data_IF_604129807500
#
_entry.id   IF_604129807500
#
_cell.length_a   1.000
_cell.length_b   1.000
_cell.length_c   1.000
_cell.angle_alpha   90.00
_cell.angle_beta   90.00
_cell.angle_gamma   90.00
#
_symmetry.space_group_name_H-M   'P 1'
#
loop_
_entity.id
_entity.type
_entity.pdbx_description
1 polymer ?
#
# COMPACT_ATOMS: atom_id res chain seq x y z
N UNK A 1 -7.36 -15.03 8.39
CA UNK A 1 -7.25 -13.97 7.54
C UNK A 1 -8.35 -12.81 7.51
N UNK A 2 -8.19 -11.74 7.45
CA UNK A 2 -8.90 -10.53 7.34
C UNK A 2 -8.66 -9.82 6.46
N UNK A 3 -9.62 -8.74 5.39
CA UNK A 3 -10.04 -8.26 4.37
C UNK A 3 -10.60 -6.75 5.02
N UNK A 4 -10.85 -5.92 4.62
CA UNK A 4 -10.97 -4.49 5.14
C UNK A 4 -12.29 -4.43 4.33
N UNK A 5 -13.01 -3.34 4.31
CA UNK A 5 -13.82 -2.71 3.51
C UNK A 5 -13.40 -2.71 2.58
N UNK A 6 -13.99 -2.42 1.43
CA UNK A 6 -13.64 -1.36 0.12
C UNK A 6 -13.92 0.26 0.41
N UNK A 7 -12.13 0.81 0.14
CA UNK A 7 -12.42 1.61 0.38
C UNK A 7 -12.71 2.96 -1.20
N UNK A 8 -13.34 3.96 -1.41
CA UNK A 8 -13.23 4.84 -2.76
C UNK A 8 -12.00 5.86 -1.84
N UNK A 9 -11.09 6.14 -3.16
CA UNK A 9 -10.76 7.68 -2.95
C UNK A 9 -10.32 8.17 -4.35
N UNK A 10 -10.20 9.47 -4.25
CA UNK A 10 -10.37 10.07 -5.35
C UNK A 10 -8.86 9.82 -5.77
N UNK A 11 -9.18 10.35 -7.84
CA UNK A 11 -8.29 9.59 -8.20
C UNK A 11 -6.97 11.08 -8.27
N UNK A 12 -5.68 10.44 -8.38
CA UNK A 12 -4.99 11.36 -8.54
C UNK A 12 -3.63 11.38 -9.73
N UNK A 13 -3.47 12.83 -10.49
CA UNK A 13 -4.11 13.95 -9.58
C UNK A 13 -5.72 14.47 -9.79
N UNK A 14 -6.16 15.46 -9.33
CA UNK A 14 -7.84 15.03 -9.40
C UNK A 14 -8.37 15.57 -11.01
N UNK A 15 -9.32 14.62 -11.68
CA UNK A 15 -9.71 14.58 -12.64
C UNK A 15 -9.12 13.46 -13.37
N UNK A 16 -7.40 13.17 -13.33
CA UNK A 16 -6.96 11.84 -14.25
C UNK A 16 -7.92 10.64 -14.53
N UNK A 17 -8.90 10.58 -13.80
CA UNK A 17 -9.49 9.13 -14.09
C UNK A 17 -10.52 8.82 -13.34
N UNK A 18 -10.79 7.59 -13.36
CA UNK A 18 -12.42 7.46 -12.03
C UNK A 18 -11.44 6.97 -10.53
N UNK A 19 -12.13 7.49 -9.74
CA UNK A 19 -11.73 6.86 -8.32
C UNK A 19 -11.34 5.74 -8.33
N UNK A 20 -10.41 5.55 -7.15
CA UNK A 20 -9.69 4.30 -6.49
C UNK A 20 -10.29 3.31 -5.98
N UNK A 21 -10.22 2.20 -6.34
CA UNK A 21 -11.04 0.97 -4.61
C UNK A 21 -9.23 0.95 -4.22
N UNK A 22 -9.93 0.94 -3.10
CA UNK A 22 -8.59 0.34 -2.32
C UNK A 22 -8.75 -0.60 -1.06
N UNK A 23 -7.91 -1.36 -0.95
CA UNK A 23 -8.67 -2.45 0.09
C UNK A 23 -7.25 -2.83 0.66
N UNK A 24 -7.28 -3.63 1.94
CA UNK A 24 -6.13 -4.27 3.08
C UNK A 24 -6.49 -5.65 3.63
N UNK A 25 -5.54 -5.94 3.16
CA UNK A 25 -5.91 -7.70 3.31
C UNK A 25 -4.28 -8.39 4.46
N UNK A 26 -4.75 -8.97 5.52
CA UNK A 26 -4.00 -9.64 6.16
C UNK A 26 -4.13 -11.39 6.18
N UNK A 27 -2.77 -11.89 5.88
CA UNK A 27 -2.59 -13.02 4.99
C UNK A 27 -1.65 -13.77 5.92
N UNK A 28 -1.68 -15.20 6.15
CA UNK A 28 -0.70 -15.98 6.70
C UNK A 28 -0.39 -17.30 5.58
N UNK A 29 0.98 -16.79 5.30
CA UNK A 29 1.40 -17.22 4.42
C UNK A 29 2.94 -18.08 4.69
N UNK A 30 3.22 -19.33 4.19
CA UNK A 30 4.79 -20.44 4.32
C UNK A 30 5.55 -19.75 3.66
N UNK A 31 5.57 -18.26 2.64
CA UNK A 31 6.49 -17.95 1.91
C UNK A 31 7.23 -17.06 2.30
N UNK A 32 8.46 -16.89 1.80
CA UNK A 32 9.66 -15.62 1.90
C UNK A 32 9.20 -14.30 1.68
N UNK A 33 9.69 -13.29 1.83
CA UNK A 33 8.68 -11.82 1.72
C UNK A 33 8.91 -11.75 -0.49
N UNK A 34 10.40 -11.99 -0.90
CA UNK A 34 10.27 -12.23 -2.26
C UNK A 34 9.48 -13.20 -3.25
N UNK A 35 8.80 -13.97 -2.66
CA UNK A 35 8.22 -15.50 -3.43
C UNK A 35 6.95 -14.94 -3.02
N UNK A 36 6.58 -13.82 -1.75
CA UNK A 36 5.45 -13.48 -1.34
C UNK A 36 4.77 -12.25 -2.48
N UNK A 37 5.96 -11.73 -2.54
CA UNK A 37 5.99 -10.58 -3.95
C UNK A 37 5.73 -10.74 -5.39
N UNK A 38 6.39 -12.19 -5.72
CA UNK A 38 6.33 -12.64 -6.50
C UNK A 38 5.27 -13.26 -7.05
N UNK A 39 4.20 -14.36 -5.84
CA UNK A 39 3.11 -14.03 -5.64
C UNK A 39 2.13 -12.89 -6.11
N UNK A 40 2.23 -11.90 -5.94
CA UNK A 40 1.28 -10.97 -6.12
C UNK A 40 1.28 -10.44 -7.46
N UNK A 41 2.41 -10.08 -8.33
CA UNK A 41 2.86 -9.76 -9.74
C UNK A 41 2.08 -10.91 -10.10
N UNK A 42 2.62 -12.14 -9.86
CA UNK A 42 1.37 -13.24 -10.91
C UNK A 42 -0.05 -13.21 -10.71
N UNK A 43 -0.46 -12.70 -9.59
CA UNK A 43 -2.13 -12.32 -9.51
C UNK A 43 -2.34 -11.13 -10.39
N UNK A 44 -1.34 -9.95 -10.29
CA UNK A 44 -1.91 -8.87 -10.81
C UNK A 44 -1.38 -8.83 -12.58
N UNK A 45 -0.75 -10.02 -13.16
CA UNK A 45 -0.54 -10.17 -14.05
C UNK A 45 -1.60 -11.13 -14.81
N UNK A 46 -2.16 -11.78 -14.13
CA UNK A 46 -3.47 -13.01 -14.27
C UNK A 46 -4.93 -11.67 -14.46
N UNK A 47 -5.49 -10.94 -13.43
CA UNK A 47 -5.75 -10.13 -13.17
C UNK A 47 -5.98 -9.32 -14.35
N UNK A 48 -4.56 -8.77 -14.63
CA UNK A 48 -4.48 -7.69 -15.58
C UNK A 48 -4.41 -8.11 -17.21
N UNK A 49 -4.70 -9.02 -17.66
CA UNK A 49 -5.01 -10.02 -19.02
C UNK A 49 -6.41 -9.53 -19.15
N UNK A 50 -6.79 -9.01 -19.78
CA UNK A 50 -8.24 -8.49 -20.37
C UNK A 50 -7.38 -8.77 -22.18
N UNK A 51 -7.54 -9.97 -22.62
CA UNK A 51 -7.42 -10.25 -24.02
C UNK A 51 -8.09 -9.16 -25.35
N UNK A 52 -9.06 -8.37 -25.17
CA UNK A 52 -9.46 -7.83 -25.82
C UNK A 52 -9.86 -6.30 -26.16
N UNK A 53 -8.98 -5.63 -25.46
CA UNK A 53 -8.31 -4.39 -25.55
C UNK A 53 -7.45 -3.31 -25.99
N UNK A 54 -8.03 -2.58 -26.97
CA UNK A 54 -6.87 -1.37 -27.09
C UNK A 54 -6.11 -0.63 -26.30
N UNK A 55 -5.25 0.61 -26.67
CA UNK A 55 -4.49 1.28 -25.83
C UNK A 55 -4.76 1.97 -24.72
N UNK A 56 -5.86 1.91 -24.14
CA UNK A 56 -6.09 3.05 -23.21
C UNK A 56 -6.96 2.12 -21.97
N UNK A 57 -6.63 1.27 -21.87
CA UNK A 57 -7.85 0.32 -20.61
C UNK A 57 -7.42 0.45 -19.28
N UNK A 58 -8.13 0.84 -18.42
CA UNK A 58 -8.12 1.14 -17.02
C UNK A 58 -7.12 -0.16 -16.14
N UNK A 59 -6.60 0.39 -15.47
CA UNK A 59 -5.14 -0.30 -14.66
C UNK A 59 -5.95 -1.57 -14.32
N UNK A 60 -5.41 -2.67 -14.56
CA UNK A 60 -5.50 -3.85 -13.81
C UNK A 60 -5.10 -3.86 -12.15
N UNK A 61 -5.70 -4.29 -11.06
CA UNK A 61 -5.61 -4.33 -10.02
C UNK A 61 -3.67 -4.27 -9.31
N UNK A 62 -3.63 -3.17 -8.67
CA UNK A 62 -2.62 -3.42 -7.89
C UNK A 62 -1.86 -3.96 -6.54
N UNK A 63 -0.91 -4.58 -6.41
CA UNK A 63 -0.66 -5.20 -5.13
C UNK A 63 0.24 -5.24 -4.28
N UNK A 64 0.34 -3.80 -3.48
CA UNK A 64 1.42 -4.17 -2.82
C UNK A 64 1.77 -4.26 -1.51
N UNK A 65 3.20 -5.33 -1.21
CA UNK A 65 3.52 -5.86 -0.56
C UNK A 65 3.70 -4.55 0.98
N UNK A 66 2.70 -4.49 1.59
CA UNK A 66 3.25 -3.51 3.07
C UNK A 66 3.74 -3.81 4.01
N UNK A 67 4.20 -5.05 4.59
CA UNK A 67 4.36 -5.41 5.65
C UNK A 67 4.93 -7.16 5.58
N UNK A 68 5.53 -7.47 6.43
CA UNK A 68 5.43 -9.28 6.56
C UNK A 68 6.26 -9.15 8.11
N UNK A 69 5.15 -9.14 9.21
CA UNK A 69 5.32 -9.16 10.15
C UNK A 69 6.18 -8.03 11.04
N UNK A 70 7.49 -8.06 11.50
CA UNK A 70 8.05 -6.83 12.30
C UNK A 70 9.38 -6.60 11.21
N UNK A 71 9.35 -7.29 9.96
CA UNK A 71 10.53 -7.43 9.12
C UNK A 71 11.18 -6.21 8.58
N UNK A 72 12.30 -5.89 8.43
CA UNK A 72 12.78 -5.16 7.76
C UNK A 72 13.72 -5.23 6.46
N UNK A 73 13.49 -4.88 5.97
CA UNK A 73 14.34 -5.14 4.40
C UNK A 73 14.50 -3.94 3.55
N UNK A 74 15.56 -3.94 2.92
CA UNK A 74 16.63 -5.19 3.27
C UNK A 74 17.65 -4.58 4.51
N UNK A 75 17.79 -3.51 5.08
CA UNK A 75 18.10 -3.46 6.03
C UNK A 75 17.46 -1.43 6.68
N UNK A 76 17.65 -1.84 8.08
CA UNK A 76 17.33 -0.66 8.77
C UNK A 76 17.56 0.29 8.28
N UNK A 77 19.21 0.85 7.65
CA UNK A 77 19.42 2.26 7.15
C UNK A 77 18.81 2.68 6.00
N UNK A 78 18.57 1.32 4.92
CA UNK A 78 17.70 1.66 3.77
C UNK A 78 16.30 1.83 4.15
N UNK A 79 15.45 1.29 4.87
CA UNK A 79 14.39 1.72 5.18
C UNK A 79 14.28 3.27 5.84
N UNK A 80 15.33 3.49 6.59
CA UNK A 80 15.13 4.99 7.18
C UNK A 80 15.29 6.04 5.74
N UNK A 81 16.30 5.47 5.00
CA UNK A 81 16.65 6.63 3.55
C UNK A 81 15.69 6.62 2.89
N UNK A 82 14.83 5.60 2.95
CA UNK A 82 13.81 5.84 1.62
C UNK A 82 12.47 6.54 2.68
N UNK A 83 12.81 6.02 3.78
CA UNK A 83 11.22 6.97 4.78
C UNK A 83 11.53 8.01 5.27
N UNK A 84 12.98 8.82 4.91
CA UNK A 84 13.11 10.07 4.85
C UNK A 84 13.70 10.65 3.76
N UNK A 85 13.00 10.39 2.10
CA UNK A 85 13.07 11.00 1.45
C UNK A 85 12.16 11.90 0.75
N UNK A 86 12.60 13.37 0.63
CA UNK A 86 11.53 14.20 0.06
C UNK A 86 10.05 13.35 -1.03
N UNK A 87 8.92 14.04 -0.19
CA UNK A 87 7.31 13.21 -1.10
C UNK A 87 7.75 13.48 -2.74
N UNK A 88 8.70 14.31 -3.13
CA UNK A 88 9.20 14.58 -4.46
C UNK A 88 9.53 13.31 -5.44
N UNK A 89 10.92 13.55 -4.31
CA UNK A 89 12.01 12.26 -4.89
C UNK A 89 11.22 10.82 -4.45
N UNK A 90 10.42 10.63 -3.61
CA UNK A 90 9.65 9.29 -3.48
C UNK A 90 8.59 9.15 -4.50
N UNK A 91 8.23 10.33 -5.33
CA UNK A 91 7.48 9.81 -6.67
C UNK A 91 8.20 9.60 -7.82
N UNK A 92 9.40 10.16 -8.01
CA UNK A 92 10.42 9.31 -9.57
C UNK A 92 11.01 8.08 -8.81
N UNK A 93 11.34 7.61 -7.38
CA UNK A 93 12.11 6.57 -7.67
C UNK A 93 11.81 5.72 -6.73
N UNK A 94 11.58 4.74 -8.17
CA UNK A 94 11.20 3.06 -7.62
C UNK A 94 12.28 2.12 -7.09
N UNK A 95 12.26 1.54 -6.11
CA UNK A 95 13.50 0.87 -5.31
C UNK A 95 13.94 -0.36 -6.04
N UNK A 96 15.09 -0.17 -6.33
CA UNK A 96 15.71 -1.32 -7.39
C UNK A 96 15.50 -3.32 -6.64
N UNK A 97 14.76 -2.88 -5.11
CA UNK A 97 14.63 -3.93 -3.95
C UNK A 97 13.36 -3.69 -3.36
N UNK A 98 12.91 -5.39 -2.77
CA UNK A 98 11.98 -5.00 -1.73
C UNK A 98 12.26 -4.31 -0.54
N UNK A 99 11.47 -3.24 -0.43
CA UNK A 99 11.66 -2.33 1.23
C UNK A 99 10.27 -2.52 1.92
N UNK A 100 10.78 -3.73 2.97
CA UNK A 100 9.78 -3.66 4.10
C UNK A 100 10.12 -2.80 5.62
N UNK A 101 8.67 -2.31 5.91
CA UNK A 101 7.72 -2.31 5.73
C UNK A 101 8.10 -0.84 4.63
N UNK A 102 6.79 -1.25 3.49
CA UNK A 102 6.96 -0.21 2.46
C UNK A 102 6.97 1.42 2.56
N UNK A 103 7.66 1.69 2.07
CA UNK A 103 8.45 3.38 2.72
C UNK A 103 7.67 4.05 3.03
N UNK A 104 6.39 3.90 2.28
CA UNK A 104 5.18 5.25 2.38
C UNK A 104 4.10 4.92 2.91
N UNK A 105 3.90 3.72 3.73
CA UNK A 105 2.99 3.38 4.08
C UNK A 105 2.28 4.69 5.18
N UNK A 106 3.16 4.76 5.85
CA UNK A 106 2.66 6.09 7.14
C UNK A 106 1.97 6.90 6.13
N UNK A 107 2.45 7.79 5.18
CA UNK A 107 2.42 8.88 4.66
C UNK A 107 0.91 8.84 3.59
N UNK A 108 -0.14 7.73 3.46
CA UNK A 108 -0.87 7.10 2.52
C UNK A 108 -2.30 7.23 3.57
N UNK A 109 -2.99 8.23 3.34
CA UNK A 109 -4.77 7.97 3.88
C UNK A 109 -5.24 6.50 3.15
N UNK A 110 -5.40 6.47 2.13
CA UNK A 110 -5.71 5.42 1.51
C UNK A 110 -5.05 4.28 1.65
N UNK A 111 -4.18 3.69 2.55
CA UNK A 111 -3.56 2.68 2.76
C UNK A 111 -3.62 2.41 4.20
N UNK A 112 -3.61 3.24 5.42
CA UNK A 112 -3.74 3.56 6.55
C UNK A 112 -5.60 3.09 7.17
N UNK A 113 -6.30 3.98 6.28
CA UNK A 113 -7.71 3.67 6.72
C UNK A 113 -8.40 2.46 6.59
N UNK A 114 -8.11 1.72 5.48
CA UNK A 114 -8.14 -0.07 5.35
C UNK A 114 -7.46 -0.46 6.01
N UNK A 115 -5.93 -0.77 6.65
CA UNK A 115 -4.91 -1.29 7.12
C UNK A 115 -5.85 -0.83 8.46
N UNK A 116 -6.41 -0.63 9.09
CA UNK A 116 -6.96 0.05 10.48
C UNK A 116 -7.80 -0.25 10.27
N UNK A 117 -8.93 -1.14 9.77
CA UNK A 117 -9.60 -2.30 10.03
C UNK A 117 -9.40 -3.85 10.53
N UNK A 118 -8.20 -4.00 9.82
CA UNK A 118 -7.74 -5.32 9.82
C UNK A 118 -7.08 -5.48 10.54
N UNK A 119 -5.57 -4.08 11.15
CA UNK A 119 -4.62 -4.59 12.01
C UNK A 119 -4.19 -3.44 12.78
N UNK A 120 -5.14 -2.78 13.07
CA UNK A 120 -5.01 -1.22 14.03
C UNK A 120 -4.30 -1.29 15.05
N UNK A 121 -3.35 -2.61 15.16
CA UNK A 121 -2.50 -2.48 17.01
C UNK A 121 -1.13 -3.32 15.96
N UNK A 122 -0.70 -3.41 15.11
CA UNK A 122 0.48 -4.01 14.28
C UNK A 122 1.43 -2.30 14.28
N UNK A 123 2.31 -2.16 15.07
CA UNK A 123 3.43 -1.14 15.25
C UNK A 123 4.25 -1.40 14.38
N UNK A 124 4.47 -0.52 13.59
CA UNK A 124 5.80 -0.44 12.40
C UNK A 124 7.09 -0.31 13.07
N UNK A 125 7.93 -1.42 12.71
CA UNK A 125 9.30 -1.82 13.21
C UNK A 125 10.23 -0.46 13.32
N UNK A 126 10.08 0.27 12.47
CA UNK A 126 10.93 1.60 12.72
C UNK A 126 10.34 2.82 13.68
N UNK A 127 8.90 3.26 13.24
CA UNK A 127 8.09 4.31 13.41
C UNK A 127 7.94 4.02 15.21
N UNK A 128 7.84 2.97 15.68
CA UNK A 128 7.09 2.20 17.14
C UNK A 128 5.41 2.09 16.76
N UNK A 129 4.80 3.11 16.13
CA UNK A 129 3.84 3.54 16.31
C UNK A 129 2.51 2.34 15.84
N UNK A 130 1.95 1.99 16.10
CA UNK A 130 0.52 1.18 15.83
C UNK A 130 -0.19 2.13 14.74
N UNK A 131 -0.39 1.09 13.05
CA UNK A 131 -1.38 1.50 12.49
C UNK A 131 -2.71 2.71 12.64
N UNK A 132 -3.08 2.48 13.96
CA UNK A 132 -4.33 3.63 14.34
C UNK A 132 -3.38 4.91 14.75
N UNK A 133 -2.26 4.83 15.23
CA UNK A 133 -1.85 6.18 16.12
C UNK A 133 -0.85 6.34 14.24
N UNK A 134 -0.58 6.06 13.73
CA UNK A 134 -0.29 6.27 11.88
C UNK A 134 -1.54 6.97 11.74
N UNK A 135 -2.54 6.55 11.26
CA UNK A 135 -3.80 7.03 10.81
C UNK A 135 -4.11 8.21 11.36
N UNK A 136 -4.48 8.00 12.91
CA UNK A 136 -4.84 9.50 13.32
C UNK A 136 -3.36 10.58 12.96
N UNK A 137 -2.29 10.56 13.01
CA UNK A 137 -1.35 11.81 12.91
C UNK A 137 -1.10 12.09 10.99
N UNK A 138 -2.10 11.63 10.28
CA UNK A 138 -2.09 12.16 9.02
C UNK A 138 -2.78 13.24 9.63
N UNK A 139 -2.02 14.16 8.41
CA UNK A 139 -3.07 15.34 8.06
C UNK A 139 -4.56 14.83 7.53
N UNK A 140 -5.62 15.61 8.15
CA UNK A 140 -7.13 15.69 7.92
C UNK A 140 -7.38 15.45 6.41
N UNK A 141 -6.66 16.53 5.20
CA UNK A 141 -7.13 16.52 4.43
C UNK A 141 -6.19 15.17 3.38
N UNK A 142 -5.40 14.21 3.94
CA UNK A 142 -5.31 12.98 3.40
C UNK A 142 -6.00 11.63 3.87
N UNK A 143 -7.33 12.37 4.05
CA UNK A 143 -8.73 11.81 4.11
C UNK A 143 -9.65 11.98 3.11
N UNK A 144 -9.64 13.37 2.81
CA UNK A 144 -10.38 14.03 1.81
C UNK A 144 -11.13 13.20 0.66
N UNK A 145 -12.49 12.87 0.30
CA UNK A 145 -13.22 12.19 -0.68
C UNK A 145 -13.10 10.66 -0.22
N UNK A 146 -12.12 10.07 0.84
CA UNK A 146 -12.44 8.89 0.95
C UNK A 146 -13.66 8.24 2.01
N UNK A 147 -14.03 6.98 1.85
CA UNK A 147 -15.42 6.15 2.39
C UNK A 147 -15.30 4.89 1.59
N UNK A 148 -15.84 4.33 3.32
CA UNK A 148 -16.43 2.78 2.67
C UNK A 148 -17.43 2.75 1.93
N UNK A 149 -16.97 1.87 0.96
CA UNK A 149 -17.75 1.06 -0.01
C UNK A 149 -18.97 0.09 1.01
N UNK A 150 -20.23 0.41 0.71
CA UNK A 150 -20.96 -0.65 1.31
C UNK A 150 -21.10 -2.19 0.89
#
# INVERSE_FOLDING_TARGET
>A
MAVSRFWRSPAYPPGSGPDYVNAAAVVRTALGPEDTLAALHRIEATLGRTRTGGRWQARGIDLDLLAMGDLVLPDAATQDQWRALPPEQQVQATPGTLILPHPRLQDRGFVLAPLAEVAPSWRHPRTGRTVSQMLAALDPAALDGMAPLG
#
